data_IF_188922427853
#
_entry.id   IF_188922427853
#
_cell.length_a   1.000
_cell.length_b   1.000
_cell.length_c   1.000
_cell.angle_alpha   90.00
_cell.angle_beta   90.00
_cell.angle_gamma   90.00
#
_symmetry.space_group_name_H-M   'P 1'
#
loop_
_entity.id
_entity.type
_entity.pdbx_description
1 polymer ?
#
# COMPACT_ATOMS: atom_id res chain seq x y z
N UNK A 1 -29.17 -1.76 6.78
CA UNK A 1 -27.88 -2.67 5.87
C UNK A 1 -27.47 -1.26 5.67
N UNK A 2 -25.86 -1.56 5.45
CA UNK A 2 -24.62 -0.29 5.57
C UNK A 2 -24.32 -0.73 4.37
N UNK A 3 -24.32 0.29 3.39
CA UNK A 3 -23.57 0.17 2.09
C UNK A 3 -21.86 0.44 2.05
N UNK A 4 -21.25 -1.14 0.99
CA UNK A 4 -20.15 -0.92 0.97
C UNK A 4 -19.51 -0.30 -0.30
N UNK A 5 -18.96 0.20 -0.68
CA UNK A 5 -18.12 0.29 -1.93
C UNK A 5 -16.20 -0.29 -2.12
N UNK A 6 -16.67 -0.81 -2.09
CA UNK A 6 -14.79 -1.91 -2.55
C UNK A 6 -13.97 -1.51 -3.65
N UNK A 7 -12.58 -0.75 -3.36
CA UNK A 7 -12.17 -0.75 -4.59
C UNK A 7 -10.77 -1.13 -4.43
N UNK A 8 -10.53 -2.36 -4.72
CA UNK A 8 -9.29 -2.70 -4.90
C UNK A 8 -8.40 -2.63 -5.91
N UNK A 9 -7.26 -2.20 -5.87
CA UNK A 9 -6.42 -1.38 -6.96
C UNK A 9 -6.18 -2.30 -8.37
N UNK A 10 -6.25 -3.21 -8.74
CA UNK A 10 -5.55 -4.62 -9.47
C UNK A 10 -7.16 -5.30 -10.22
N UNK A 11 -7.89 -5.38 -9.30
CA UNK A 11 -8.96 -6.44 -9.66
C UNK A 11 -9.78 -5.11 -9.56
N UNK A 12 -9.94 -3.77 -9.69
CA UNK A 12 -11.28 -3.29 -9.36
C UNK A 12 -10.69 -1.89 -10.68
N UNK A 13 -9.78 -2.41 -11.69
CA UNK A 13 -9.60 -1.16 -12.91
C UNK A 13 -8.64 -0.04 -12.55
N UNK A 14 -7.91 -0.04 -11.56
CA UNK A 14 -6.97 0.80 -11.28
C UNK A 14 -5.57 0.63 -12.31
N UNK A 15 -5.41 -0.65 -13.07
CA UNK A 15 -4.45 -1.17 -14.21
C UNK A 15 -5.41 -0.79 -15.38
N UNK A 16 -6.22 -0.61 -15.37
CA UNK A 16 -7.27 -0.84 -16.86
C UNK A 16 -6.12 -0.09 -18.60
N UNK A 17 -5.03 0.73 -18.21
CA UNK A 17 -4.47 1.03 -19.23
C UNK A 17 -3.23 -0.21 -19.22
N UNK A 18 -2.61 -0.91 -18.04
CA UNK A 18 -1.46 -1.62 -18.13
C UNK A 18 -1.74 -3.05 -18.03
N UNK A 19 -1.06 -3.44 -18.68
CA UNK A 19 -1.25 -5.55 -18.38
C UNK A 19 -1.37 -5.72 -17.14
N UNK A 20 -2.04 -6.86 -16.83
CA UNK A 20 -2.51 -7.34 -15.49
C UNK A 20 -1.02 -8.60 -15.57
N UNK A 21 0.07 -8.38 -14.35
CA UNK A 21 1.01 -9.37 -14.01
C UNK A 21 -0.39 -10.29 -13.31
N UNK A 22 0.12 -12.19 -13.51
CA UNK A 22 -0.37 -12.97 -13.23
C UNK A 22 -0.25 -13.26 -11.22
N UNK A 23 0.71 -12.52 -11.16
CA UNK A 23 1.02 -12.58 -10.00
C UNK A 23 0.81 -11.48 -9.00
N UNK A 24 0.66 -10.60 -9.03
CA UNK A 24 -0.97 -9.35 -8.78
C UNK A 24 -1.88 -10.07 -8.54
N UNK A 25 -2.47 -9.90 -10.06
CA UNK A 25 -3.78 -10.55 -10.10
C UNK A 25 -4.08 -11.84 -8.81
N UNK A 26 -3.47 -12.38 -8.65
CA UNK A 26 -3.41 -13.15 -8.11
C UNK A 26 -3.61 -13.14 -6.40
N UNK A 27 -2.87 -12.68 -5.80
CA UNK A 27 -2.87 -11.96 -4.79
C UNK A 27 -4.06 -10.95 -4.61
N UNK A 28 -4.55 -10.16 -5.48
CA UNK A 28 -5.67 -9.25 -5.35
C UNK A 28 -6.90 -10.13 -5.58
N UNK A 29 -7.12 -11.04 -6.24
CA UNK A 29 -8.40 -11.79 -6.36
C UNK A 29 -8.19 -13.04 -4.88
N UNK A 30 -7.28 -13.13 -4.61
CA UNK A 30 -7.64 -13.39 -2.91
C UNK A 30 -8.01 -12.86 -1.98
N UNK A 31 -7.65 -11.12 -2.20
CA UNK A 31 -7.83 -10.25 -0.91
C UNK A 31 -9.74 -10.56 -1.32
N UNK A 32 -10.17 -10.31 -2.59
CA UNK A 32 -11.60 -9.62 -3.22
C UNK A 32 -12.37 -10.60 -2.72
N UNK A 33 -12.14 -11.79 -2.74
CA UNK A 33 -12.42 -13.28 -2.41
C UNK A 33 -12.84 -13.60 -1.12
N UNK A 34 -11.66 -12.87 -0.67
CA UNK A 34 -12.04 -13.16 1.07
C UNK A 34 -12.84 -11.97 1.39
N UNK A 35 -12.83 -10.89 1.10
CA UNK A 35 -14.02 -10.23 1.78
C UNK A 35 -15.33 -10.39 1.11
N UNK A 36 -15.20 -10.51 -0.36
CA UNK A 36 -16.56 -11.15 -0.87
C UNK A 36 -17.22 -12.13 0.02
N UNK A 37 -16.81 -13.29 0.89
CA UNK A 37 -17.25 -14.03 1.32
C UNK A 37 -17.83 -13.91 2.60
N UNK A 38 -16.75 -13.33 3.23
CA UNK A 38 -16.83 -12.47 4.90
C UNK A 38 -17.93 -11.76 4.68
N UNK A 39 -18.53 -10.87 3.68
CA UNK A 39 -19.40 -9.34 3.79
C UNK A 39 -20.73 -10.31 2.87
N UNK A 40 -20.80 -11.52 2.48
CA UNK A 40 -21.40 -12.02 1.96
C UNK A 40 -22.68 -12.56 3.05
N UNK A 41 -21.70 -13.04 4.15
CA UNK A 41 -22.42 -14.02 5.50
C UNK A 41 -23.04 -13.02 6.22
N UNK A 42 -22.83 -11.30 5.77
CA UNK A 42 -23.41 -10.50 7.11
C UNK A 42 -24.75 -10.17 6.88
N UNK A 43 -25.93 -9.74 7.76
CA UNK A 43 -27.42 -9.49 7.30
C UNK A 43 -27.29 -7.94 7.61
N UNK A 44 -26.08 -7.57 8.09
CA UNK A 44 -26.15 -5.93 8.16
C UNK A 44 -25.17 -4.76 7.08
N UNK A 45 -25.00 -5.80 6.13
CA UNK A 45 -23.78 -4.98 5.23
C UNK A 45 -24.28 -5.11 3.52
N UNK A 46 -24.51 -4.40 2.90
CA UNK A 46 -24.96 -4.70 1.60
C UNK A 46 -23.35 -3.94 0.79
N UNK A 47 -22.99 -4.38 -0.03
CA UNK A 47 -21.80 -4.03 -0.86
C UNK A 47 -21.62 -4.33 -2.06
N UNK A 48 -20.74 -3.55 -3.16
CA UNK A 48 -19.95 -3.39 -4.50
C UNK A 48 -18.76 -3.46 -4.55
N UNK A 49 -17.95 -4.09 -5.47
CA UNK A 49 -17.15 -4.37 -5.82
C UNK A 49 -16.82 -3.53 -6.96
N UNK A 50 -15.88 -2.88 -7.11
CA UNK A 50 -15.37 -2.28 -8.72
C UNK A 50 -14.64 -3.43 -9.48
N UNK A 51 -15.03 -3.90 -10.87
CA UNK A 51 -13.91 -5.13 -11.45
C UNK A 51 -13.95 -4.25 -12.48
N UNK A 52 -12.43 -4.76 -13.12
CA UNK A 52 -12.11 -4.82 -14.39
C UNK A 52 -12.94 -5.36 -15.73
N UNK A 53 -13.46 -4.91 -16.61
CA UNK A 53 -13.75 -5.60 -17.38
C UNK A 53 -13.39 -6.81 -18.40
N UNK A 54 -11.78 -6.75 -18.02
CA UNK A 54 -11.26 -8.09 -18.65
C UNK A 54 -11.18 -9.24 -17.76
N UNK A 55 -11.38 -8.87 -15.97
CA UNK A 55 -12.10 -9.83 -15.07
C UNK A 55 -13.31 -10.30 -15.24
N UNK A 56 -14.14 -10.34 -16.38
CA UNK A 56 -15.59 -10.34 -16.60
C UNK A 56 -15.92 -11.54 -15.77
N UNK A 57 -15.28 -13.03 -16.41
CA UNK A 57 -15.41 -14.28 -16.00
C UNK A 57 -15.90 -14.06 -14.09
N UNK A 58 -15.59 -13.08 -13.59
CA UNK A 58 -15.61 -13.13 -12.24
C UNK A 58 -16.54 -12.24 -11.80
N UNK A 59 -17.34 -11.82 -12.71
CA UNK A 59 -18.52 -10.99 -12.26
C UNK A 59 -19.57 -11.57 -11.51
N UNK A 60 -20.26 -10.78 -10.83
CA UNK A 60 -21.46 -11.56 -9.81
C UNK A 60 -22.30 -10.38 -9.84
N UNK A 61 -23.44 -10.28 -9.00
CA UNK A 61 -24.46 -9.31 -8.30
C UNK A 61 -23.89 -8.05 -7.70
N UNK A 62 -22.73 -8.12 -7.41
CA UNK A 62 -21.95 -7.09 -6.77
C UNK A 62 -21.21 -6.32 -7.47
N UNK A 63 -21.07 -6.63 -8.63
CA UNK A 63 -19.76 -6.00 -9.60
C UNK A 63 -20.39 -4.88 -10.22
N UNK A 64 -19.47 -3.89 -10.21
CA UNK A 64 -19.44 -2.58 -10.98
C UNK A 64 -18.09 -2.49 -11.97
N UNK A 65 -18.63 -3.17 -12.88
CA UNK A 65 -17.88 -3.35 -14.47
C UNK A 65 -17.04 -1.83 -14.87
N UNK A 66 -15.41 -1.83 -14.86
CA UNK A 66 -14.72 -0.71 -15.38
C UNK A 66 -14.17 -1.06 -16.27
N UNK A 67 -14.36 -0.51 -17.25
CA UNK A 67 -13.38 -0.54 -18.51
C UNK A 67 -12.24 1.19 -18.76
N UNK A 68 -12.12 1.31 -20.09
CA UNK A 68 -11.68 2.44 -20.27
C UNK A 68 -11.96 3.80 -20.75
N UNK A 69 -13.41 3.23 -21.04
CA UNK A 69 -14.52 4.49 -21.52
C UNK A 69 -15.09 5.16 -19.75
N UNK A 70 -15.63 4.45 -19.02
CA UNK A 70 -15.71 4.31 -18.05
C UNK A 70 -14.90 4.36 -16.71
N UNK A 71 -13.51 4.38 -17.04
CA UNK A 71 -12.27 4.93 -15.60
C UNK A 71 -12.89 6.17 -14.77
N UNK A 72 -13.46 6.66 -14.95
CA UNK A 72 -13.16 7.91 -13.90
C UNK A 72 -14.44 7.58 -13.06
N UNK A 73 -15.31 6.72 -13.63
CA UNK A 73 -16.43 6.36 -12.58
C UNK A 73 -15.75 5.94 -10.52
N UNK A 74 -14.15 5.36 -10.67
CA UNK A 74 -13.27 5.27 -9.47
C UNK A 74 -13.33 6.33 -8.72
N UNK A 75 -13.35 7.74 -9.43
CA UNK A 75 -13.28 8.84 -8.79
C UNK A 75 -14.47 9.98 -9.03
N UNK A 76 -15.46 9.45 -9.39
CA UNK A 76 -16.74 10.16 -9.47
C UNK A 76 -17.88 10.01 -8.30
N UNK A 77 -17.51 11.26 -7.99
CA UNK A 77 -18.36 11.25 -6.75
C UNK A 77 -19.96 11.07 -6.36
N UNK A 78 -20.33 11.21 -7.28
CA UNK A 78 -22.00 11.02 -7.14
C UNK A 78 -22.15 9.18 -7.61
N UNK A 79 -21.12 8.44 -7.86
CA UNK A 79 -21.12 7.03 -7.86
C UNK A 79 -20.99 7.17 -6.25
N UNK A 80 -19.84 7.28 -5.45
CA UNK A 80 -18.81 7.12 -4.62
C UNK A 80 -20.52 7.50 -3.28
N UNK A 81 -20.87 8.34 -3.62
CA UNK A 81 -21.76 9.20 -2.11
C UNK A 81 -23.28 8.27 -2.32
N UNK A 82 -23.51 6.86 -2.95
CA UNK A 82 -24.48 6.16 -3.00
C UNK A 82 -24.04 5.06 -2.34
N UNK A 83 -23.22 4.83 -1.70
CA UNK A 83 -22.20 4.04 -0.47
C UNK A 83 -22.51 4.79 0.65
N UNK A 84 -22.24 4.20 2.27
CA UNK A 84 -22.20 4.73 3.10
C UNK A 84 -20.51 4.95 3.76
N UNK A 85 -19.95 3.75 3.02
CA UNK A 85 -18.78 4.24 3.08
C UNK A 85 -17.83 3.50 1.90
N UNK A 86 -16.56 3.50 1.71
CA UNK A 86 -15.82 3.51 0.47
C UNK A 86 -14.62 2.74 1.63
N UNK A 87 -14.39 1.60 1.00
CA UNK A 87 -13.12 0.69 1.24
C UNK A 87 -12.19 0.97 0.34
N UNK A 88 -11.27 1.73 0.06
CA UNK A 88 -9.90 1.51 -0.74
C UNK A 88 -8.82 0.24 -0.65
N UNK A 89 -8.46 -0.78 -1.12
CA UNK A 89 -7.64 -1.40 -1.14
C UNK A 89 -6.51 -1.21 -1.92
N UNK A 90 -5.59 0.55 -2.27
CA UNK A 90 -4.98 0.43 -3.13
C UNK A 90 -3.42 0.47 -2.67
N UNK A 91 -2.58 0.33 -3.60
CA UNK A 91 -0.73 0.49 -3.11
C UNK A 91 -0.31 1.81 -2.42
N UNK A 92 0.79 1.54 -2.17
CA UNK A 92 1.11 3.17 -1.23
C UNK A 92 2.21 4.00 -2.34
N UNK A 93 2.67 3.00 -2.85
CA UNK A 93 3.71 3.02 -4.04
C UNK A 93 3.31 4.21 -5.36
N UNK A 94 3.97 5.10 -5.48
CA UNK A 94 3.47 7.08 -5.91
C UNK A 94 2.55 7.56 -5.52
N UNK A 95 2.50 7.33 -4.21
CA UNK A 95 1.22 8.31 -3.44
C UNK A 95 -0.64 7.89 -4.10
N UNK A 96 -0.45 6.79 -4.89
CA UNK A 96 -2.03 5.99 -5.12
C UNK A 96 -2.86 6.41 -4.01
N UNK A 97 -2.74 5.72 -3.33
CA UNK A 97 -3.72 5.47 -1.99
C UNK A 97 -4.04 6.64 -1.49
N UNK A 98 -2.66 7.51 -1.06
CA UNK A 98 -2.74 8.75 -0.76
C UNK A 98 -3.89 9.59 -1.41
N UNK A 99 -3.60 10.08 -2.84
CA UNK A 99 -4.47 10.52 -3.68
C UNK A 99 -5.89 10.29 -3.58
N UNK A 100 -6.39 9.44 -3.72
CA UNK A 100 -7.34 8.41 -3.46
C UNK A 100 -7.74 8.97 -2.30
N UNK A 101 -7.11 8.98 -1.08
CA UNK A 101 -7.33 9.16 0.30
C UNK A 101 -8.09 10.30 0.27
N UNK A 102 -7.17 11.43 -0.22
CA UNK A 102 -7.19 13.04 -0.42
C UNK A 102 -8.32 13.67 -1.09
N UNK A 103 -8.54 12.14 -1.97
CA UNK A 103 -10.16 12.92 -3.27
C UNK A 103 -11.35 12.63 -2.29
N UNK A 104 -11.21 11.34 -1.44
CA UNK A 104 -12.71 11.01 -0.44
C UNK A 104 -12.97 11.99 0.06
N UNK A 105 -11.72 12.58 1.02
CA UNK A 105 -12.51 13.91 2.16
C UNK A 105 -12.29 15.44 1.49
N UNK A 106 -11.42 15.84 0.46
CA UNK A 106 -12.15 16.97 0.12
C UNK A 106 -13.92 16.69 -1.18
N UNK A 107 -14.06 15.30 -0.91
CA UNK A 107 -15.79 15.26 -1.58
C UNK A 107 -16.31 15.18 -0.21
N UNK A 108 -16.09 14.73 0.81
CA UNK A 108 -16.19 14.23 2.10
C UNK A 108 -17.44 12.56 1.87
N UNK A 109 -16.71 12.12 1.61
CA UNK A 109 -16.78 10.96 1.03
C UNK A 109 -16.51 10.07 2.44
N UNK A 110 -17.23 9.21 3.00
CA UNK A 110 -16.41 8.03 4.11
C UNK A 110 -15.88 7.51 3.92
N UNK A 111 -14.88 6.90 4.20
CA UNK A 111 -14.25 5.63 4.24
C UNK A 111 -13.82 4.71 5.42
N UNK A 112 -13.46 3.45 5.26
CA UNK A 112 -13.01 2.56 5.68
C UNK A 112 -11.57 2.39 5.96
N UNK A 113 -10.78 3.13 5.84
CA UNK A 113 -9.14 3.34 5.58
C UNK A 113 -8.50 4.60 6.79
N UNK A 114 -7.70 4.88 7.36
CA UNK A 114 -6.94 6.20 7.82
C UNK A 114 -6.92 7.17 7.15
N UNK A 115 -6.60 8.47 7.74
CA UNK A 115 -6.78 9.54 6.99
C UNK A 115 -5.45 9.83 6.26
N UNK A 116 -5.71 11.03 4.90
CA UNK A 116 -4.79 11.09 4.52
C UNK A 116 -3.42 11.22 4.80
N UNK A 117 -3.10 12.63 6.15
CA UNK A 117 -2.20 12.89 6.96
C UNK A 117 -0.94 11.48 7.28
N UNK A 118 -2.07 10.96 7.69
CA UNK A 118 -1.49 9.11 8.83
C UNK A 118 -0.94 8.46 7.67
N UNK A 119 -1.52 8.28 5.88
CA UNK A 119 -1.47 7.43 5.23
C UNK A 119 0.05 8.57 4.62
N UNK A 120 -0.02 9.54 4.24
CA UNK A 120 1.19 10.19 4.05
C UNK A 120 2.63 10.19 5.14
N UNK A 121 2.35 9.95 6.44
CA UNK A 121 3.35 10.06 7.24
C UNK A 121 3.81 8.16 7.61
N UNK A 122 3.19 7.61 7.25
CA UNK A 122 3.46 6.22 7.11
C UNK A 122 4.07 5.28 6.09
N UNK A 123 3.52 6.04 4.61
CA UNK A 123 4.13 5.56 3.70
C UNK A 123 5.03 6.18 2.86
N UNK A 124 5.50 7.12 3.73
CA UNK A 124 7.36 7.87 3.68
C UNK A 124 8.51 7.75 4.70
N UNK A 125 9.04 6.47 3.75
CA UNK A 125 9.82 5.93 5.31
C UNK A 125 10.82 6.73 5.91
N UNK A 126 10.84 7.66 5.75
CA UNK A 126 12.29 9.16 5.76
C UNK A 126 11.07 9.47 7.16
N UNK A 127 10.07 10.05 6.39
CA UNK A 127 9.01 11.21 7.43
C UNK A 127 8.73 9.89 8.67
N UNK A 128 7.86 8.60 8.64
CA UNK A 128 7.77 7.91 9.13
C UNK A 128 9.41 7.39 10.37
N UNK A 129 10.57 7.47 9.57
CA UNK A 129 11.46 7.98 10.71
C UNK A 129 11.68 8.96 11.63
N UNK A 130 11.85 10.08 10.78
CA UNK A 130 11.56 11.16 11.74
C UNK A 130 10.61 11.62 13.04
N UNK A 131 9.35 11.05 12.11
CA UNK A 131 8.46 11.62 13.47
C UNK A 131 8.80 10.61 14.77
N UNK A 132 9.10 9.04 14.41
CA UNK A 132 8.93 7.91 15.67
C UNK A 132 10.28 8.08 16.02
N UNK A 133 11.56 9.00 15.90
CA UNK A 133 12.78 8.95 16.38
C UNK A 133 12.33 10.26 17.08
N UNK A 134 11.63 11.07 16.87
CA UNK A 134 10.95 11.87 18.04
C UNK A 134 10.28 11.78 18.86
N UNK A 135 9.85 10.80 19.19
CA UNK A 135 9.18 10.15 20.02
C UNK A 135 10.15 8.87 20.90
N UNK A 136 11.25 9.07 20.70
CA UNK A 136 12.11 8.21 20.93
C UNK A 136 11.45 6.59 20.91
N UNK A 137 10.72 6.40 19.77
CA UNK A 137 10.22 4.79 19.71
C UNK A 137 11.47 4.34 18.82
N UNK A 138 12.21 3.04 18.88
CA UNK A 138 13.13 1.88 18.59
C UNK A 138 12.75 1.62 17.11
N UNK A 139 13.33 2.92 16.10
CA UNK A 139 12.98 3.04 14.38
C UNK A 139 14.45 2.77 13.64
N UNK A 140 14.21 1.63 12.96
CA UNK A 140 15.73 1.41 12.15
C UNK A 140 15.66 3.37 11.38
N UNK A 141 17.48 3.64 11.86
CA UNK A 141 17.62 5.02 10.94
C UNK A 141 17.54 4.80 9.43
N UNK A 142 17.00 5.99 9.23
CA UNK A 142 16.58 6.20 7.81
C UNK A 142 16.98 7.55 7.22
N UNK A 143 18.10 7.95 6.13
CA UNK A 143 18.71 9.17 5.91
C UNK A 143 18.19 8.96 4.74
N UNK A 144 18.49 9.98 4.12
CA UNK A 144 18.08 10.72 2.65
C UNK A 144 19.48 10.28 1.90
N UNK A 145 18.99 10.39 0.92
CA UNK A 145 20.32 9.78 -0.48
C UNK A 145 20.97 10.36 -0.16
N UNK A 146 20.97 12.14 -0.03
CA UNK A 146 21.66 13.55 -0.21
C UNK A 146 22.59 13.58 1.07
N UNK A 147 22.21 12.71 1.78
CA UNK A 147 23.27 12.94 3.40
C UNK A 147 24.36 12.15 3.58
N UNK A 148 25.23 12.29 2.80
CA UNK A 148 26.51 11.60 2.39
C UNK A 148 27.45 11.38 3.72
N UNK A 149 27.32 12.26 4.83
CA UNK A 149 28.51 11.85 5.96
C UNK A 149 27.74 11.11 7.11
N UNK A 150 26.53 10.81 6.36
CA UNK A 150 25.83 9.77 7.57
C UNK A 150 26.14 8.84 7.18
N UNK A 151 25.54 8.36 6.15
CA UNK A 151 25.88 7.17 4.90
C UNK A 151 27.12 6.21 5.23
N UNK A 152 28.16 7.49 4.88
CA UNK A 152 29.46 6.88 4.88
C UNK A 152 29.97 5.84 6.35
N UNK A 153 28.88 6.37 7.43
CA UNK A 153 29.30 5.70 8.48
C UNK A 153 28.78 4.39 8.81
N UNK A 154 28.09 4.21 7.61
CA UNK A 154 27.79 2.61 7.88
C UNK A 154 28.31 1.78 7.56
N UNK A 155 28.78 0.23 7.62
CA UNK A 155 29.17 -0.81 7.39
C UNK A 155 28.33 -1.37 6.51
N UNK A 156 27.02 -1.80 6.59
CA UNK A 156 26.13 -2.57 5.41
C UNK A 156 24.98 -1.73 5.35
N UNK A 157 24.62 -1.64 4.49
CA UNK A 157 23.45 -0.59 4.36
C UNK A 157 22.61 -1.14 3.06
N UNK A 158 21.21 -0.76 3.21
CA UNK A 158 19.95 -0.59 2.21
C UNK A 158 19.44 0.37 1.52
N UNK A 159 19.77 0.23 0.56
CA UNK A 159 18.97 1.17 -0.58
C UNK A 159 17.60 0.97 -1.26
N UNK A 160 16.87 2.02 -0.68
CA UNK A 160 15.35 1.71 -1.31
C UNK A 160 14.53 2.67 -1.46
N UNK A 161 13.40 2.31 -2.83
CA UNK A 161 12.59 3.51 -2.84
C UNK A 161 11.63 4.28 -1.26
N UNK A 162 11.95 5.32 -0.96
CA UNK A 162 10.97 6.14 0.07
C UNK A 162 9.68 5.92 -0.20
N UNK A 163 8.53 5.54 -1.24
CA UNK A 163 7.02 5.53 -1.34
C UNK A 163 7.62 3.80 -1.91
N UNK A 164 8.31 3.28 -1.63
CA UNK A 164 8.31 1.37 -2.08
C UNK A 164 7.64 0.18 -1.12
N UNK A 165 6.61 -0.18 -1.65
CA UNK A 165 5.68 -1.57 -1.13
C UNK A 165 6.48 -2.38 -2.00
N UNK A 166 6.51 -3.62 -1.08
CA UNK A 166 6.24 -5.26 -1.45
C UNK A 166 8.37 -5.67 -2.04
N UNK A 167 8.58 -5.25 -1.17
CA UNK A 167 10.56 -5.38 -1.59
C UNK A 167 11.04 -5.12 -3.03
N UNK A 168 10.00 -4.34 -3.75
CA UNK A 168 10.69 -3.79 -4.87
C UNK A 168 11.89 -2.98 -4.97
N UNK A 169 12.71 -2.76 -5.61
CA UNK A 169 13.92 -2.06 -6.26
C UNK A 169 14.93 -1.83 -4.49
N UNK A 170 14.85 -3.37 -3.73
CA UNK A 170 15.57 -3.20 -2.57
C UNK A 170 17.56 -3.93 -2.94
N UNK A 171 18.28 -2.33 -2.87
CA UNK A 171 19.86 -3.23 -2.74
C UNK A 171 20.29 -3.37 -1.58
N UNK A 172 21.06 -4.02 -1.30
CA UNK A 172 22.00 -4.33 0.01
C UNK A 172 23.80 -4.09 -0.67
N UNK A 173 24.35 -3.04 0.19
CA UNK A 173 25.43 -3.06 0.06
C UNK A 173 25.99 -3.10 0.64
N UNK A 174 27.20 -3.97 1.16
CA UNK A 174 28.47 -4.21 2.42
C UNK A 174 29.07 -3.12 2.71
N UNK A 175 29.17 -2.12 1.59
CA UNK A 175 30.34 -1.06 2.17
C UNK A 175 29.64 0.05 1.57
N UNK A 176 28.96 1.28 1.78
CA UNK A 176 28.90 2.35 1.41
C UNK A 176 29.61 3.10 0.25
N UNK A 177 30.71 2.51 -0.25
CA UNK A 177 31.55 3.14 -1.13
C UNK A 177 31.33 2.27 -2.17
N UNK A 178 30.34 1.19 -2.41
CA UNK A 178 30.14 0.14 -3.41
C UNK A 178 28.56 0.73 -4.30
N UNK A 179 28.72 2.00 -3.66
CA UNK A 179 26.98 2.58 -4.01
C UNK A 179 27.67 3.50 -4.66
N UNK A 180 27.44 3.60 -6.26
CA UNK A 180 27.07 4.49 -6.50
C UNK A 180 25.59 5.62 -6.84
N UNK A 181 26.09 6.71 -5.68
CA UNK A 181 25.16 7.45 -5.71
C UNK A 181 24.54 8.13 -6.70
N UNK A 182 24.97 8.37 -7.86
CA UNK A 182 24.65 9.09 -8.87
C UNK A 182 23.27 8.58 -9.89
N UNK A 183 22.78 7.29 -9.45
CA UNK A 183 22.13 6.55 -10.51
C UNK A 183 20.55 6.88 -9.36
N UNK A 184 20.70 7.19 -8.25
CA UNK A 184 19.65 7.67 -7.16
C UNK A 184 19.34 8.85 -7.22
N UNK A 185 18.07 9.18 -7.08
CA UNK A 185 17.20 10.20 -7.43
C UNK A 185 17.03 10.46 -5.62
N UNK A 186 16.19 11.27 -5.55
CA UNK A 186 15.54 11.90 -3.92
C UNK A 186 14.42 11.19 -3.53
N UNK A 187 14.10 10.18 -4.25
CA UNK A 187 12.93 8.94 -4.30
C UNK A 187 13.58 7.80 -3.42
N UNK A 188 14.56 7.59 -3.71
CA UNK A 188 15.46 7.18 -2.27
C UNK A 188 16.26 7.19 -1.09
N UNK A 189 16.20 6.16 -0.44
CA UNK A 189 16.61 6.53 0.78
C UNK A 189 17.54 5.03 1.49
N UNK A 190 18.31 5.61 2.06
CA UNK A 190 19.04 4.65 2.89
C UNK A 190 19.41 4.24 4.42
N UNK A 191 19.25 3.00 4.67
CA UNK A 191 19.41 2.61 6.12
C UNK A 191 20.43 1.71 6.24
N UNK A 192 20.55 1.58 7.29
CA UNK A 192 21.81 0.49 7.90
C UNK A 192 21.16 -1.27 7.44
N UNK A 193 21.86 -1.94 7.02
CA UNK A 193 21.01 -3.30 7.21
C UNK A 193 21.37 -4.15 8.41
N UNK A 194 19.97 -4.41 8.65
CA UNK A 194 19.88 -5.20 10.37
C UNK A 194 19.85 -6.61 9.81
N UNK A 195 20.57 -7.32 10.90
CA UNK A 195 20.43 -9.26 10.08
C UNK A 195 19.34 -9.34 11.42
N UNK A 196 18.17 -10.08 10.99
CA UNK A 196 17.22 -10.80 12.19
C UNK A 196 16.42 -11.22 11.50
N UNK A 197 15.24 -11.89 12.30
CA UNK A 197 14.34 -12.26 11.92
C UNK A 197 12.56 -11.43 11.13
N UNK A 198 12.18 -11.14 10.27
CA UNK A 198 11.43 -10.57 10.18
C UNK A 198 10.04 -11.32 10.37
N UNK A 199 8.92 -9.97 10.72
CA UNK A 199 8.12 -10.60 10.98
C UNK A 199 6.90 -9.26 10.56
N UNK A 200 5.46 -9.12 10.70
CA UNK A 200 4.64 -8.28 10.85
C UNK A 200 3.12 -8.74 11.61
N UNK A 201 2.85 -7.34 11.71
CA UNK A 201 1.64 -7.61 12.22
C UNK A 201 0.43 -6.93 11.67
N UNK A 202 -0.50 -7.88 12.00
CA UNK A 202 -1.91 -6.96 11.57
C UNK A 202 -2.85 -6.72 12.25
N UNK A 203 -3.20 -5.69 12.55
CA UNK A 203 -4.18 -4.97 13.68
C UNK A 203 -5.43 -4.02 13.07
N UNK A 204 -6.02 -4.09 13.55
CA UNK A 204 -7.26 -3.63 13.37
C UNK A 204 -8.22 -2.24 14.01
N UNK A 205 -7.90 -1.25 14.07
CA UNK A 205 -8.11 0.13 14.66
C UNK A 205 -9.66 0.49 14.77
N UNK A 206 -10.16 0.84 15.86
CA UNK A 206 -11.35 1.66 16.16
C UNK A 206 -11.61 3.27 16.75
N UNK A 207 -12.20 3.62 16.88
CA UNK A 207 -12.05 5.01 17.82
C UNK A 207 -11.39 4.75 18.68
N UNK A 208 -11.42 4.08 19.52
CA UNK A 208 -11.19 3.96 20.91
C UNK A 208 -9.96 3.11 21.70
N UNK A 209 -10.22 2.05 20.51
CA UNK A 209 -9.07 0.65 20.70
C UNK A 209 -8.81 -0.05 19.58
N UNK A 210 -7.59 -1.20 19.71
CA UNK A 210 -7.48 -2.00 18.43
C UNK A 210 -7.28 -3.18 18.79
N UNK A 211 -7.60 -4.39 18.31
CA UNK A 211 -7.45 -5.74 17.84
C UNK A 211 -6.20 -6.53 17.06
N UNK A 212 -5.36 -6.60 17.47
CA UNK A 212 -4.30 -7.70 17.50
C UNK A 212 -5.19 -8.65 16.51
N UNK A 213 -5.09 -8.94 15.00
CA UNK A 213 -5.61 -9.67 14.56
C UNK A 213 -4.66 -10.94 14.35
N UNK A 214 -3.34 -10.89 14.03
CA UNK A 214 -2.24 -11.79 13.82
C UNK A 214 -0.75 -11.29 13.82
N UNK A 215 0.35 -11.88 14.33
CA UNK A 215 1.63 -11.90 14.29
C UNK A 215 1.99 -12.60 13.32
N UNK A 216 2.60 -12.70 11.91
CA UNK A 216 3.39 -13.52 11.28
C UNK A 216 5.08 -13.27 11.22
N UNK A 217 5.60 -14.66 11.27
CA UNK A 217 7.02 -14.50 10.89
C UNK A 217 7.17 -14.74 9.27
N UNK A 218 7.90 -13.77 8.97
CA UNK A 218 7.84 -13.78 7.21
C UNK A 218 9.12 -14.43 6.67
N UNK A 219 8.90 -15.50 5.22
CA UNK A 219 9.96 -15.58 4.83
C UNK A 219 10.36 -14.98 3.97
N UNK A 220 11.70 -14.63 4.02
CA UNK A 220 12.37 -14.12 2.65
C UNK A 220 13.25 -14.30 2.10
N UNK A 221 13.19 -14.52 0.49
CA UNK A 221 13.86 -15.39 -0.11
C UNK A 221 14.70 -13.93 -0.58
N UNK A 222 16.23 -14.17 -0.41
CA UNK A 222 17.23 -12.89 -0.38
C UNK A 222 17.67 -13.87 -2.39
N UNK A 223 17.03 -13.10 -3.59
CA UNK A 223 17.91 -13.26 -4.69
C UNK A 223 19.12 -12.18 -4.86
N UNK A 224 20.32 -12.93 -4.81
CA UNK A 224 21.28 -12.23 -5.04
C UNK A 224 21.18 -11.51 -6.39
N UNK A 225 20.87 -10.52 -7.10
CA UNK A 225 21.56 -9.96 -7.67
C UNK A 225 22.90 -9.64 -7.80
N UNK A 226 23.36 -10.57 -8.93
CA UNK A 226 24.36 -10.17 -9.14
C UNK A 226 24.69 -9.08 -10.56
N UNK A 227 25.07 -8.08 -10.71
CA UNK A 227 25.31 -6.61 -12.06
C UNK A 227 26.27 -7.30 -12.69
#
# INVERSE_FOLDING_TARGET
MIKILIYEYVTGGGLINEDLSSSLLNEAKLMTSRLYNDFEQSEHISFKFFLDERLKNYTTSHSILINKDNANEMYNSDVLKKFDYVLPILPETNLILYNYVKFLERKNIKKLISDKQTILSLSNKLLFYKLFAKHKFNVIPTYDIKESSKINKLKNLVVKDKFGAGCSHIRIFDNPKEVDFTVYNENYIVQPYILGAPYSISVFFTHNDFHLLTINKQTVKKTRQKF
#
